data_IF_642717655503
#
_entry.id   IF_642717655503
#
_cell.length_a   1.000
_cell.length_b   1.000
_cell.length_c   1.000
_cell.angle_alpha   90.00
_cell.angle_beta   90.00
_cell.angle_gamma   90.00
#
_symmetry.space_group_name_H-M   'P 1'
#
loop_
_entity.id
_entity.type
_entity.pdbx_description
1 polymer ?
#
# COMPACT_ATOMS: atom_id res chain seq x y z
N UNK A 1 -5.20 2.94 19.03
CA UNK A 1 -3.89 3.63 18.74
C UNK A 1 -2.91 3.49 17.56
N UNK A 2 -2.79 2.42 16.80
CA UNK A 2 -2.21 1.94 15.58
C UNK A 2 -2.60 3.27 14.39
N UNK A 3 -3.72 3.72 13.87
CA UNK A 3 -4.40 4.73 13.49
C UNK A 3 -3.52 6.03 13.65
N UNK A 4 -3.61 6.59 14.68
CA UNK A 4 -3.44 7.55 14.94
C UNK A 4 -1.38 7.52 14.63
N UNK A 5 -1.13 6.34 15.49
CA UNK A 5 0.64 6.42 15.03
C UNK A 5 1.20 6.20 13.37
N UNK A 6 0.34 6.10 12.41
CA UNK A 6 0.63 5.72 11.53
C UNK A 6 -0.09 7.01 10.54
N UNK A 7 -0.95 7.95 10.88
CA UNK A 7 -0.70 9.06 10.89
C UNK A 7 0.28 9.83 10.87
N UNK A 8 0.80 9.71 11.61
CA UNK A 8 1.97 10.10 12.83
C UNK A 8 3.37 10.21 11.98
N UNK A 9 3.16 9.08 11.71
CA UNK A 9 4.77 8.80 10.75
C UNK A 9 4.56 9.34 9.29
N UNK A 10 3.13 9.29 8.81
CA UNK A 10 2.90 9.76 7.78
C UNK A 10 3.15 11.48 7.88
N UNK A 11 2.74 12.01 8.67
CA UNK A 11 3.29 13.79 9.04
C UNK A 11 4.60 13.90 9.41
N UNK A 12 5.17 13.03 9.82
CA UNK A 12 7.28 13.47 10.31
C UNK A 12 7.38 12.90 8.42
N UNK A 13 7.00 12.16 7.97
CA UNK A 13 7.74 11.85 6.47
C UNK A 13 7.32 12.66 5.59
N UNK A 14 6.29 13.32 5.48
CA UNK A 14 6.11 14.38 4.65
C UNK A 14 6.62 15.80 5.03
N UNK A 15 6.72 15.87 6.13
CA UNK A 15 7.28 17.24 6.93
C UNK A 15 8.74 17.14 6.58
N UNK A 16 9.24 16.27 6.42
CA UNK A 16 10.83 15.74 6.64
C UNK A 16 10.94 16.25 4.57
N UNK A 17 10.40 15.19 4.18
CA UNK A 17 10.70 15.34 2.06
C UNK A 17 10.17 16.99 2.07
N UNK A 18 9.51 17.67 2.67
CA UNK A 18 8.59 19.13 2.24
C UNK A 18 8.42 19.11 0.58
N UNK A 19 7.44 20.20 0.46
CA UNK A 19 6.57 20.17 -0.48
C UNK A 19 6.97 19.84 -1.90
N UNK A 20 8.40 20.15 -2.25
CA UNK A 20 8.91 19.25 -3.18
C UNK A 20 9.12 18.30 -3.64
N UNK A 21 9.60 17.31 -2.77
CA UNK A 21 8.96 16.13 -2.55
C UNK A 21 8.09 15.22 -2.72
N UNK A 22 7.34 16.07 -1.96
CA UNK A 22 6.05 15.38 -1.68
C UNK A 22 5.19 15.71 -2.93
N UNK A 23 5.68 16.63 -4.21
CA UNK A 23 4.94 16.34 -5.58
C UNK A 23 5.77 15.44 -6.32
N UNK A 24 6.73 14.68 -5.62
CA UNK A 24 7.36 13.46 -7.10
C UNK A 24 6.98 12.27 -6.59
N UNK A 25 6.79 11.92 -4.87
CA UNK A 25 6.35 10.46 -4.39
C UNK A 25 4.69 10.68 -4.18
N UNK A 26 4.37 9.30 -4.42
CA UNK A 26 2.95 9.15 -3.41
C UNK A 26 3.68 7.89 -2.49
N UNK A 27 2.55 8.35 -1.13
CA UNK A 27 2.82 6.88 -0.34
C UNK A 27 1.87 5.56 -0.53
N UNK A 28 1.90 4.68 -0.10
CA UNK A 28 1.48 3.38 0.18
C UNK A 28 1.83 2.73 1.04
N UNK A 29 1.07 0.77 1.00
CA UNK A 29 1.65 0.40 2.01
C UNK A 29 0.92 0.00 3.28
N UNK A 30 0.67 -0.81 4.41
CA UNK A 30 0.02 -0.41 5.29
C UNK A 30 0.06 0.76 6.34
N UNK A 31 0.87 1.33 6.45
CA UNK A 31 0.82 2.77 7.01
C UNK A 31 -0.45 3.76 6.41
N UNK A 32 -1.23 3.69 5.30
CA UNK A 32 -1.88 4.52 4.25
C UNK A 32 -3.01 4.12 4.32
N UNK A 33 -3.29 2.52 4.94
CA UNK A 33 -4.78 1.78 4.81
C UNK A 33 -5.65 2.97 5.17
N UNK A 34 -5.21 3.12 6.57
CA UNK A 34 -6.24 4.14 7.61
C UNK A 34 -6.55 5.06 6.52
N UNK A 35 -5.87 5.66 6.26
CA UNK A 35 -6.42 6.66 4.89
C UNK A 35 -7.15 6.45 3.79
N UNK A 36 -7.64 4.99 3.42
CA UNK A 36 -8.40 4.64 2.79
C UNK A 36 -9.80 4.48 3.03
N UNK A 37 -9.46 3.61 4.21
CA UNK A 37 -11.03 3.21 4.97
C UNK A 37 -11.97 4.38 5.20
N UNK A 38 -13.34 4.14 4.47
CA UNK A 38 -15.04 4.60 4.50
C UNK A 38 -15.40 4.15 5.58
N UNK A 39 -15.28 3.72 6.68
CA UNK A 39 -16.25 2.96 7.62
C UNK A 39 -15.22 3.26 8.61
N UNK A 40 -16.22 3.38 9.90
CA UNK A 40 -15.52 3.64 11.16
C UNK A 40 -14.95 2.30 11.97
N UNK A 41 -15.76 1.26 11.71
CA UNK A 41 -15.22 0.14 12.62
C UNK A 41 -14.06 -0.68 11.93
N UNK A 42 -14.11 -0.67 10.69
CA UNK A 42 -12.79 -1.45 10.02
C UNK A 42 -11.06 0.01 10.74
N UNK A 43 -11.50 1.04 10.73
CA UNK A 43 -10.89 2.10 11.19
C UNK A 43 -10.10 1.65 12.52
N UNK A 44 -10.49 0.84 13.47
CA UNK A 44 -10.05 0.75 14.63
C UNK A 44 -9.10 -0.03 14.62
N UNK A 45 -9.35 -1.53 13.66
CA UNK A 45 -8.68 -2.71 13.41
C UNK A 45 -7.16 -2.89 12.53
N UNK A 46 -7.39 -1.29 12.13
CA UNK A 46 -5.82 -0.94 11.55
C UNK A 46 -4.77 -1.25 12.21
N UNK A 47 -4.01 -2.31 11.58
CA UNK A 47 -2.73 -2.61 12.53
C UNK A 47 -1.89 -1.36 12.26
N UNK A 48 -0.79 -1.36 13.24
CA UNK A 48 0.35 -0.60 13.39
C UNK A 48 1.41 -0.97 12.42
N UNK A 49 2.17 -0.27 11.85
CA UNK A 49 3.35 -0.60 11.03
C UNK A 49 4.48 0.47 11.78
N UNK A 50 5.70 0.00 11.40
CA UNK A 50 7.20 0.24 11.37
C UNK A 50 7.94 1.00 10.20
N UNK A 51 6.93 1.39 9.37
CA UNK A 51 7.90 1.93 8.26
C UNK A 51 6.64 2.76 7.39
N UNK A 52 7.63 3.69 6.24
CA UNK A 52 6.51 4.41 5.65
C UNK A 52 6.61 4.06 3.93
N UNK A 53 5.68 3.32 3.32
CA UNK A 53 6.52 3.10 2.09
C UNK A 53 6.03 4.56 0.98
N UNK A 54 6.95 4.49 -0.05
CA UNK A 54 6.93 5.86 -0.74
C UNK A 54 7.21 5.31 -2.30
N UNK A 55 6.50 5.55 -3.28
CA UNK A 55 6.53 5.18 -4.85
C UNK A 55 6.96 6.77 -5.16
N UNK A 56 8.45 6.63 -6.29
CA UNK A 56 9.15 8.18 -6.20
C UNK A 56 9.57 7.97 -7.89
N UNK A 57 8.85 8.83 -8.50
CA UNK A 57 9.10 9.38 -9.83
C UNK A 57 10.62 9.56 -10.50
N UNK A 58 11.48 8.54 -10.75
CA UNK A 58 12.76 8.32 -11.20
C UNK A 58 12.85 7.47 -12.65
N UNK A 59 14.05 7.85 -12.67
CA UNK A 59 14.27 7.09 -14.36
C UNK A 59 16.36 6.61 -14.08
N UNK A 60 16.39 5.26 -13.83
CA UNK A 60 17.32 4.65 -14.07
C UNK A 60 18.24 5.00 -12.27
N UNK A 61 19.28 4.58 -12.17
CA UNK A 61 20.26 4.53 -11.16
C UNK A 61 20.49 5.64 -10.80
N UNK A 62 21.48 6.43 -11.69
CA UNK A 62 21.49 7.80 -11.84
C UNK A 62 20.32 8.38 -10.93
N UNK A 63 19.68 8.56 -11.02
CA UNK A 63 18.40 9.49 -10.48
C UNK A 63 18.14 8.97 -8.94
N UNK A 64 18.51 8.02 -8.71
CA UNK A 64 18.22 7.09 -7.61
C UNK A 64 19.79 7.94 -6.99
N UNK A 65 20.45 7.60 -7.46
CA UNK A 65 21.57 8.18 -6.06
C UNK A 65 21.39 9.73 -5.95
N UNK A 66 21.13 10.65 -6.88
CA UNK A 66 20.53 11.87 -6.83
C UNK A 66 19.53 12.33 -6.12
N UNK A 67 18.35 11.33 -5.55
CA UNK A 67 17.55 11.40 -4.44
C UNK A 67 17.92 10.87 -3.26
N UNK A 68 18.83 10.12 -3.23
CA UNK A 68 19.73 9.33 -1.75
C UNK A 68 20.21 10.43 -1.47
N UNK A 69 21.28 11.48 -1.92
CA UNK A 69 21.67 12.52 -1.68
C UNK A 69 20.71 13.57 -1.31
N UNK A 70 19.55 13.63 -2.09
CA UNK A 70 18.75 14.59 -1.56
C UNK A 70 17.84 14.37 0.05
N UNK A 71 17.77 13.49 -0.39
CA UNK A 71 17.43 12.51 1.06
C UNK A 71 17.96 13.13 2.79
N UNK A 72 19.33 12.56 2.12
CA UNK A 72 20.68 12.85 2.93
C UNK A 72 20.08 14.29 3.60
N UNK A 73 20.01 15.06 3.03
CA UNK A 73 19.86 16.73 3.05
C UNK A 73 18.80 16.57 3.99
N UNK A 74 17.69 16.48 3.58
CA UNK A 74 16.89 16.35 4.67
C UNK A 74 16.79 15.21 5.97
N UNK A 75 17.73 15.01 6.20
CA UNK A 75 17.69 14.08 7.68
C UNK A 75 17.35 12.29 7.52
N UNK A 76 17.07 11.98 6.05
CA UNK A 76 17.47 10.45 5.87
C UNK A 76 18.77 9.80 5.92
N UNK A 77 18.66 8.93 6.45
CA UNK A 77 20.26 7.92 6.51
C UNK A 77 19.92 6.64 6.26
N UNK A 78 20.76 5.99 5.10
CA UNK A 78 20.97 4.71 4.99
C UNK A 78 21.61 3.97 6.12
N UNK A 79 20.98 2.59 6.64
CA UNK A 79 21.46 2.08 7.92
C UNK A 79 22.49 0.81 6.90
N UNK A 80 23.51 0.43 7.78
CA UNK A 80 24.14 -0.67 7.62
C UNK A 80 23.51 -1.88 8.05
N UNK A 81 22.62 -1.75 9.22
CA UNK A 81 21.65 -3.04 9.64
C UNK A 81 20.26 -2.95 8.93
N UNK A 82 19.94 -2.19 7.85
CA UNK A 82 19.14 -2.67 6.52
C UNK A 82 19.56 -3.60 5.55
N UNK A 83 19.06 -4.55 4.93
CA UNK A 83 19.27 -5.46 4.61
C UNK A 83 18.50 -4.85 2.45
N UNK A 84 17.10 -4.19 3.29
CA UNK A 84 16.29 -3.00 2.35
C UNK A 84 17.25 -2.24 1.54
N UNK A 85 17.43 -2.23 0.31
CA UNK A 85 18.18 -1.22 -0.57
C UNK A 85 17.51 0.08 -0.73
N UNK A 86 16.71 0.00 -0.82
CA UNK A 86 15.06 0.84 -1.02
C UNK A 86 15.15 2.01 0.70
N UNK A 87 15.75 1.02 1.58
CA UNK A 87 15.55 1.84 2.88
C UNK A 87 16.05 3.44 3.30
N UNK A 88 15.20 3.56 3.38
CA UNK A 88 16.16 4.82 4.86
C UNK A 88 15.55 5.09 6.07
N UNK A 89 16.12 5.66 7.02
CA UNK A 89 15.94 6.18 8.66
C UNK A 89 15.75 7.35 8.48
N UNK A 90 14.64 7.90 9.30
CA UNK A 90 14.68 9.53 9.69
C UNK A 90 14.73 9.23 11.07
N UNK A 91 15.69 9.23 11.92
CA UNK A 91 15.38 9.09 13.20
C UNK A 91 15.67 7.48 13.27
N UNK A 92 14.87 6.65 13.59
CA UNK A 92 14.32 5.76 13.83
C UNK A 92 13.38 4.66 12.93
N UNK A 93 12.85 6.06 12.41
CA UNK A 93 11.61 5.54 11.27
C UNK A 93 12.37 5.14 9.64
N UNK A 94 11.80 3.90 9.77
CA UNK A 94 12.20 3.59 8.49
C UNK A 94 11.55 3.89 6.95
N UNK A 95 11.97 3.86 5.86
CA UNK A 95 11.05 4.91 4.98
C UNK A 95 11.76 4.61 3.82
N UNK A 96 10.96 3.69 2.94
CA UNK A 96 11.38 2.78 1.72
C UNK A 96 11.06 3.47 0.58
N UNK A 97 11.54 3.93 -0.57
CA UNK A 97 12.00 4.54 -1.19
C UNK A 97 11.84 3.70 -2.66
N UNK A 98 10.95 3.40 -2.95
CA UNK A 98 10.39 2.29 -4.12
C UNK A 98 10.26 3.47 -5.54
N UNK A 99 11.39 2.74 -6.84
CA UNK A 99 11.02 3.70 -7.83
C UNK A 99 9.86 3.05 -8.69
N UNK A 100 9.34 4.23 -9.06
CA UNK A 100 8.28 3.94 -10.15
C UNK A 100 8.69 3.06 -11.89
N UNK A 101 9.99 3.15 -11.87
CA UNK A 101 10.69 2.06 -12.76
C UNK A 101 11.31 0.91 -12.44
N UNK A 102 10.60 0.05 -14.00
CA UNK A 102 10.49 -1.37 -13.32
C UNK A 102 11.83 -1.40 -12.97
N UNK A 103 12.87 -0.86 -14.18
CA UNK A 103 14.37 -1.55 -14.40
C UNK A 103 15.20 -1.08 -13.16
N UNK A 104 15.11 0.24 -12.45
CA UNK A 104 15.67 0.24 -10.94
C UNK A 104 14.76 -0.19 -9.98
N UNK A 105 13.35 -0.26 -10.25
CA UNK A 105 13.20 -0.96 -8.79
C UNK A 105 13.64 -2.81 -8.88
N UNK A 106 13.47 -3.15 -9.64
CA UNK A 106 14.11 -4.44 -9.72
C UNK A 106 15.54 -4.83 -9.57
N UNK A 107 16.55 -3.80 -10.01
CA UNK A 107 17.76 -3.49 -9.14
C UNK A 107 17.99 -3.14 -7.59
N UNK A 108 16.60 -2.55 -7.30
CA UNK A 108 16.39 -2.63 -5.58
C UNK A 108 15.81 -3.64 -4.81
N UNK A 109 15.22 -4.46 -5.51
CA UNK A 109 14.60 -5.79 -5.63
C UNK A 109 13.23 -5.50 -4.96
N UNK A 110 12.56 -4.70 -5.64
CA UNK A 110 11.50 -3.77 -4.79
C UNK A 110 10.26 -3.87 -5.93
N UNK A 111 10.71 -4.51 -6.90
CA UNK A 111 9.79 -4.35 -8.49
C UNK A 111 8.26 -4.78 -7.94
N UNK A 112 7.05 -4.06 -9.01
CA UNK A 112 6.08 -4.16 -8.36
C UNK A 112 5.20 -3.63 -9.61
N UNK A 113 5.10 -3.79 -10.56
CA UNK A 113 4.12 -3.60 -12.09
C UNK A 113 3.37 -2.29 -12.17
N UNK A 114 2.84 -2.39 -10.79
CA UNK A 114 1.44 -0.99 -10.72
C UNK A 114 2.44 -0.01 -10.17
N UNK A 115 3.68 0.49 -9.55
CA UNK A 115 3.70 1.70 -8.96
C UNK A 115 3.29 2.56 -9.84
N UNK A 116 4.22 2.22 -11.45
CA UNK A 116 4.25 3.57 -12.38
C UNK A 116 2.60 3.75 -12.54
N UNK A 117 1.69 3.31 -12.92
CA UNK A 117 0.47 3.81 -13.31
C UNK A 117 -0.44 4.06 -11.84
N UNK A 118 -0.21 3.54 -10.38
CA UNK A 118 -0.39 3.90 -9.23
C UNK A 118 0.15 4.99 -9.03
N UNK A 119 1.77 5.68 -9.28
CA UNK A 119 2.56 6.97 -9.36
C UNK A 119 1.45 8.01 -10.16
N UNK A 120 1.13 7.73 -11.70
CA UNK A 120 0.64 8.37 -11.88
C UNK A 120 -0.74 8.66 -11.82
N UNK A 121 -1.71 8.07 -11.01
CA UNK A 121 -3.14 7.90 -10.54
C UNK A 121 -3.09 8.24 -9.50
N UNK A 122 -2.28 8.64 -8.62
CA UNK A 122 -2.09 8.97 -7.23
C UNK A 122 -2.82 10.12 -6.72
N UNK A 123 -3.90 10.05 -5.86
CA UNK A 123 -4.85 11.29 -5.63
C UNK A 123 -4.48 11.91 -4.06
N UNK A 124 -4.60 13.26 -4.43
CA UNK A 124 -3.83 13.86 -3.11
C UNK A 124 -5.08 13.99 -1.56
N UNK A 125 -4.45 14.02 -0.98
CA UNK A 125 -4.70 13.66 0.53
C UNK A 125 -4.23 14.72 1.56
N UNK A 126 -5.35 15.21 2.47
CA UNK A 126 -4.97 16.43 3.49
C UNK A 126 -4.39 16.01 4.69
N UNK A 127 -3.37 15.06 5.48
CA UNK A 127 -3.32 15.38 6.64
C UNK A 127 -4.17 15.98 7.70
N UNK A 128 -3.88 15.63 8.50
CA UNK A 128 -4.58 16.71 9.89
C UNK A 128 -3.69 18.03 10.35
N UNK A 129 -2.58 17.71 9.98
CA UNK A 129 -1.95 19.24 10.01
C UNK A 129 -1.97 20.15 8.63
N UNK A 130 -2.68 19.59 7.61
CA UNK A 130 -2.95 20.63 6.70
C UNK A 130 -1.88 20.08 5.22
N UNK A 131 -0.91 19.41 5.89
CA UNK A 131 0.11 18.97 4.65
C UNK A 131 -0.76 18.22 3.77
N UNK A 132 -0.81 18.85 2.69
CA UNK A 132 -1.04 17.25 1.62
C UNK A 132 -0.08 16.33 1.21
N UNK A 133 -0.24 15.00 1.14
CA UNK A 133 0.51 14.10 0.56
C UNK A 133 -0.30 13.69 -0.49
N UNK A 134 0.04 13.01 -1.74
CA UNK A 134 -0.36 11.65 -2.72
C UNK A 134 -0.18 10.26 -1.97
N UNK A 135 -1.84 9.85 -2.39
CA UNK A 135 -2.19 8.23 -1.86
C UNK A 135 -1.91 7.27 -3.09
N UNK A 136 -1.79 6.23 -2.96
CA UNK A 136 -2.18 5.40 -4.47
C UNK A 136 -3.77 4.96 -4.12
N UNK A 137 -4.56 5.12 -4.81
CA UNK A 137 -6.04 4.85 -4.92
C UNK A 137 -6.40 3.71 -4.86
N UNK A 138 -7.34 3.20 -4.03
CA UNK A 138 -7.97 1.95 -3.65
C UNK A 138 -7.35 1.11 -4.71
N UNK A 139 -7.85 0.84 -5.76
CA UNK A 139 -7.68 -0.61 -7.18
C UNK A 139 -6.31 -1.15 -7.20
N UNK A 140 -5.11 0.84 -7.11
CA UNK A 140 -3.64 0.37 -6.93
C UNK A 140 -2.71 0.34 -6.42
N UNK A 141 -3.68 0.12 -4.98
CA UNK A 141 -3.26 -0.09 -3.54
C UNK A 141 -3.59 -1.77 -3.42
N UNK A 142 -4.56 -2.25 -3.73
CA UNK A 142 -5.07 -3.55 -3.89
C UNK A 142 -4.10 -3.95 -4.83
N UNK A 143 -4.00 -3.97 -6.49
CA UNK A 143 -2.99 -4.28 -7.05
C UNK A 143 -1.51 -4.49 -6.50
N UNK A 144 -0.91 -3.23 -5.82
CA UNK A 144 0.01 -3.30 -5.63
C UNK A 144 0.29 -4.17 -4.33
N UNK A 145 -0.63 -4.45 -3.53
CA UNK A 145 -0.46 -5.57 -2.33
C UNK A 145 -0.61 -6.68 -2.67
N UNK A 146 -1.00 -7.36 -3.95
CA UNK A 146 -1.10 -8.53 -4.32
C UNK A 146 -0.16 -9.13 -4.87
N UNK A 147 0.34 -7.96 -6.08
CA UNK A 147 1.91 -7.98 -6.19
C UNK A 147 3.04 -8.57 -5.15
N UNK A 148 2.86 -7.55 -4.18
CA UNK A 148 3.54 -7.75 -3.26
C UNK A 148 4.03 -8.91 -1.94
N UNK A 149 2.34 -9.79 -2.09
CA UNK A 149 1.92 -11.09 -1.69
C UNK A 149 2.62 -11.83 -2.21
N UNK A 150 2.38 -11.75 -3.93
CA UNK A 150 3.46 -13.21 -4.54
C UNK A 150 4.42 -13.13 -4.83
N UNK A 151 5.31 -11.90 -4.31
CA UNK A 151 6.82 -11.84 -4.70
C UNK A 151 6.76 -12.16 -3.20
N UNK A 152 6.57 -11.98 -2.17
CA UNK A 152 7.06 -12.47 -0.71
C UNK A 152 6.30 -13.25 0.64
N UNK A 153 4.74 -13.25 0.38
CA UNK A 153 4.15 -13.72 1.40
C UNK A 153 3.45 -15.04 1.12
N UNK A 154 3.41 -15.51 -0.34
CA UNK A 154 2.64 -16.82 -0.94
C UNK A 154 2.86 -17.51 -0.36
N UNK A 155 3.87 -18.34 0.51
CA UNK A 155 4.64 -19.21 1.01
C UNK A 155 4.24 -19.54 2.52
N UNK A 156 3.27 -18.34 3.00
CA UNK A 156 3.05 -18.14 4.07
C UNK A 156 1.64 -17.37 4.36
N UNK A 157 0.34 -17.11 3.49
CA UNK A 157 -1.08 -16.76 3.63
C UNK A 157 -1.10 -16.31 5.40
N UNK A 158 -1.66 -16.86 6.24
CA UNK A 158 -1.94 -16.95 7.44
C UNK A 158 -0.90 -15.64 7.88
N UNK A 159 -0.29 -15.59 7.66
CA UNK A 159 1.09 -14.66 8.46
C UNK A 159 1.21 -13.36 7.09
N UNK A 160 0.83 -12.96 6.39
CA UNK A 160 0.78 -12.17 5.25
C UNK A 160 0.23 -10.96 5.72
N UNK A 161 0.78 -9.64 5.84
CA UNK A 161 0.89 -8.73 6.09
C UNK A 161 0.03 -7.84 4.92
N UNK A 162 0.53 -8.44 3.55
CA UNK A 162 -0.15 -7.99 2.41
C UNK A 162 -1.88 -8.53 2.27
N UNK A 163 -2.09 -9.63 2.34
CA UNK A 163 -3.69 -9.88 2.74
C UNK A 163 -4.23 -9.64 3.36
N UNK A 164 -3.72 -9.45 4.97
CA UNK A 164 -4.50 -8.41 6.02
C UNK A 164 -4.80 -7.25 5.60
N UNK A 165 -3.58 -6.34 5.09
CA UNK A 165 -4.06 -4.58 4.06
C UNK A 165 -5.24 -5.21 3.20
N UNK A 166 -5.33 -6.10 2.40
CA UNK A 166 -6.20 -6.06 1.29
C UNK A 166 -7.66 -6.53 2.06
N UNK A 167 -7.49 -7.34 3.01
CA UNK A 167 -8.74 -7.26 3.84
C UNK A 167 -9.19 -6.67 4.47
N UNK A 168 -8.46 -5.36 5.34
CA UNK A 168 -8.90 -4.24 5.66
C UNK A 168 -9.35 -3.47 5.17
N UNK A 169 -9.09 -3.32 3.79
CA UNK A 169 -9.35 -2.42 2.63
C UNK A 169 -10.85 -3.10 2.23
N UNK A 170 -11.10 -4.12 2.02
CA UNK A 170 -12.15 -4.68 1.61
C UNK A 170 -13.37 -4.40 2.31
N UNK A 171 -13.13 -4.67 3.95
CA UNK A 171 -13.91 -4.75 5.30
C UNK A 171 -14.19 -3.43 5.30
N UNK A 172 -13.15 -2.37 5.46
CA UNK A 172 -13.60 -1.10 5.66
C UNK A 172 -13.71 0.13 4.38
N UNK A 173 -14.13 -0.11 3.20
CA UNK A 173 -14.38 0.82 1.66
C UNK A 173 -15.91 -0.29 1.34
N UNK A 174 -16.90 0.19 1.02
CA UNK A 174 -17.59 -0.20 0.03
C UNK A 174 -18.07 -0.21 -0.73
N UNK A 175 -17.23 1.42 -0.96
CA UNK A 175 -16.90 1.75 -2.44
C UNK A 175 -16.26 0.89 -3.81
N UNK A 176 -15.22 0.26 -3.12
CA UNK A 176 -14.43 -0.70 -3.58
C UNK A 176 -14.70 -1.23 -5.05
N UNK A 177 -15.59 -1.72 -4.86
CA UNK A 177 -16.14 -3.00 -5.74
C UNK A 177 -16.12 -1.77 -7.38
N UNK A 178 -16.88 -0.39 -7.24
CA UNK A 178 -17.02 0.68 -8.33
C UNK A 178 -16.15 1.62 -8.39
N UNK A 179 -14.90 1.46 -7.93
CA UNK A 179 -13.32 2.20 -8.07
C UNK A 179 -12.42 0.87 -8.80
N UNK A 180 -12.87 -0.21 -8.61
CA UNK A 180 -12.05 -1.25 -9.41
C UNK A 180 -12.91 -1.49 -10.82
N UNK A 181 -14.16 -1.32 -10.58
CA UNK A 181 -14.40 -1.40 -12.04
C UNK A 181 -14.24 0.10 -13.51
N UNK A 182 -14.06 1.03 -12.41
CA UNK A 182 -13.77 2.53 -12.90
C UNK A 182 -12.12 2.37 -13.24
N UNK A 183 -11.71 1.46 -12.98
CA UNK A 183 -10.09 1.69 -13.01
C UNK A 183 -9.58 1.10 -14.77
N UNK A 184 -8.52 1.43 -14.75
CA UNK A 184 -7.91 0.39 -16.27
C UNK A 184 -8.07 -1.04 -16.48
N UNK A 185 -8.53 -1.31 -17.30
CA UNK A 185 -8.51 -2.20 -17.92
C UNK A 185 -7.77 -3.46 -17.56
N UNK A 186 -6.85 -3.42 -17.83
CA UNK A 186 -5.44 -4.20 -17.09
C UNK A 186 -5.95 -4.59 -15.82
N UNK A 187 -5.58 -3.50 -14.85
CA UNK A 187 -5.54 -3.45 -13.30
C UNK A 187 -7.13 -3.94 -12.79
N UNK A 188 -8.30 -3.68 -13.95
CA UNK A 188 -9.27 -4.64 -13.29
C UNK A 188 -9.21 -6.03 -13.50
N UNK A 189 -8.58 -6.36 -14.69
CA UNK A 189 -8.41 -8.00 -15.32
C UNK A 189 -7.56 -8.79 -14.34
N UNK A 190 -6.80 -7.80 -13.53
CA UNK A 190 -5.72 -8.34 -12.83
C UNK A 190 -6.05 -8.75 -11.25
N UNK A 191 -6.70 -7.65 -11.37
CA UNK A 191 -7.43 -7.72 -9.46
C UNK A 191 -8.21 -8.76 -9.52
N UNK A 192 -9.34 -8.80 -10.58
CA UNK A 192 -10.87 -9.84 -10.39
C UNK A 192 -9.64 -11.21 -10.44
N UNK A 193 -8.94 -11.43 -11.38
CA UNK A 193 -8.28 -13.06 -11.54
C UNK A 193 -7.34 -13.41 -10.25
N UNK A 194 -7.04 -12.49 -9.91
CA UNK A 194 -5.64 -12.84 -9.14
C UNK A 194 -6.92 -13.18 -7.33
N UNK A 195 -7.81 -12.24 -7.35
CA UNK A 195 -8.66 -12.34 -6.20
C UNK A 195 -9.70 -13.72 -6.12
N UNK A 196 -10.15 -14.33 -7.62
CA UNK A 196 -10.69 -15.59 -7.76
C UNK A 196 -9.62 -16.75 -7.40
N UNK A 197 -8.82 -16.49 -7.88
CA UNK A 197 -7.38 -17.55 -7.52
C UNK A 197 -7.46 -17.66 -5.86
N UNK A 198 -6.93 -16.41 -5.13
CA UNK A 198 -7.33 -16.48 -3.69
C UNK A 198 -8.64 -17.14 -3.12
N UNK A 199 -9.67 -16.79 -3.54
CA UNK A 199 -11.26 -17.38 -3.05
C UNK A 199 -10.71 -18.77 -3.53
N UNK A 200 -10.75 -19.21 -3.88
CA UNK A 200 -10.25 -20.86 -4.21
C UNK A 200 -9.15 -21.51 -3.19
N UNK A 201 -8.44 -20.75 -2.34
CA UNK A 201 -7.70 -21.45 -1.16
C UNK A 201 -8.60 -21.33 0.05
N UNK A 202 -7.93 -22.65 0.42
CA UNK A 202 -9.26 -23.07 1.84
C UNK A 202 -8.19 -22.01 2.87
N UNK A 203 -6.85 -21.99 3.20
CA UNK A 203 -6.37 -20.76 4.16
C UNK A 203 -7.08 -19.54 4.05
N UNK A 204 -7.61 -19.14 2.63
CA UNK A 204 -7.98 -17.86 2.80
C UNK A 204 -8.99 -17.12 3.25
N UNK A 205 -10.06 -18.48 3.74
CA UNK A 205 -11.40 -18.33 4.68
C UNK A 205 -11.00 -17.95 6.01
N UNK A 206 -9.99 -18.52 6.47
CA UNK A 206 -9.29 -18.30 7.81
C UNK A 206 -9.18 -16.87 7.83
N UNK A 207 -8.53 -16.36 6.76
CA UNK A 207 -8.06 -14.58 7.00
C UNK A 207 -9.37 -14.19 7.00
N UNK A 208 -10.24 -14.45 6.07
CA UNK A 208 -11.36 -13.72 6.09
C UNK A 208 -12.24 -13.36 7.82
N UNK A 209 -12.43 -14.67 8.33
CA UNK A 209 -13.01 -15.01 9.32
C UNK A 209 -11.70 -14.43 10.70
N UNK A 210 -10.59 -14.34 10.55
CA UNK A 210 -10.07 -13.13 11.33
C UNK A 210 -10.05 -11.89 10.98
N UNK A 211 -10.29 -11.29 9.60
CA UNK A 211 -10.90 -9.84 9.21
C UNK A 211 -11.96 -9.42 9.97
N UNK A 212 -12.93 -10.66 9.71
CA UNK A 212 -14.20 -10.72 10.62
C UNK A 212 -14.39 -10.40 12.49
N UNK A 213 -13.05 -11.23 12.55
CA UNK A 213 -13.60 -10.80 14.13
C UNK A 213 -14.17 -12.13 15.10
N UNK A 214 -14.91 -12.81 14.28
CA UNK A 214 -15.69 -13.63 14.36
C UNK A 214 -17.45 -13.14 14.08
N UNK A 215 -17.77 -12.12 13.66
CA UNK A 215 -19.18 -11.74 13.23
C UNK A 215 -19.08 -12.05 12.33
N UNK A 216 -20.30 -12.81 12.19
CA UNK A 216 -21.00 -13.19 10.57
C UNK A 216 -21.69 -12.70 10.32
N UNK A 217 -21.93 -11.38 10.06
CA UNK A 217 -22.79 -10.26 9.36
C UNK A 217 -21.19 -9.74 8.54
N UNK A 218 -19.87 -9.20 9.53
CA UNK A 218 -19.18 -8.74 8.95
C UNK A 218 -18.57 -9.81 8.42
N UNK A 219 -18.50 -10.90 8.54
CA UNK A 219 -17.82 -11.96 7.35
C UNK A 219 -18.78 -12.57 6.32
N UNK A 220 -19.69 -12.55 6.17
CA UNK A 220 -20.68 -11.97 5.28
C UNK A 220 -20.44 -10.69 4.02
N UNK A 221 -20.23 -9.62 4.70
CA UNK A 221 -20.33 -8.66 3.77
C UNK A 221 -18.73 -8.53 3.16
N UNK A 222 -17.50 -8.95 3.79
CA UNK A 222 -16.27 -9.13 3.27
C UNK A 222 -16.54 -10.41 2.28
N UNK A 223 -16.93 -11.32 2.58
CA UNK A 223 -17.00 -12.25 1.49
C UNK A 223 -18.02 -11.58 -0.16
N UNK A 224 -18.98 -10.77 0.12
CA UNK A 224 -19.81 -10.49 -0.76
C UNK A 224 -19.20 -9.43 -1.67
N UNK A 225 -18.42 -8.54 -0.88
CA UNK A 225 -17.62 -7.41 -1.46
C UNK A 225 -16.23 -8.13 -2.04
N UNK A 226 -15.80 -9.29 -1.48
CA UNK A 226 -14.40 -10.15 -2.87
C UNK A 226 -15.41 -10.42 -3.89
N UNK A 227 -16.28 -10.91 -4.04
CA UNK A 227 -16.99 -11.45 -4.75
C UNK A 227 -17.56 -10.31 -5.89
N UNK A 228 -18.11 -9.49 -5.18
CA UNK A 228 -18.38 -8.51 -6.54
C UNK A 228 -16.96 -7.59 -7.24
N UNK A 229 -16.41 -7.55 -6.31
CA UNK A 229 -14.45 -7.52 -7.06
C UNK A 229 -14.12 -8.46 -8.45
N UNK A 230 -14.20 -9.49 -7.70
CA UNK A 230 -13.97 -10.40 -8.36
C UNK A 230 -15.04 -10.74 -10.30
N UNK A 231 -16.02 -10.38 -9.87
CA UNK A 231 -17.06 -10.34 -11.16
C UNK A 231 -17.42 -9.45 -11.47
N UNK A 232 -16.57 -7.99 -11.56
CA UNK A 232 -16.12 -6.62 -12.36
C UNK A 232 -15.71 -6.82 -13.57
N UNK A 233 -14.84 -8.39 -13.85
CA UNK A 233 -14.08 -7.91 -15.22
C UNK A 233 -14.67 -9.37 -15.78
N UNK A 234 -16.46 -9.75 -15.71
CA UNK A 234 -16.85 -10.24 -16.47
C UNK A 234 -18.49 -10.06 -17.29
#
# INVERSE_FOLDING_TARGET
>A
MSRTQNIEMLEVVAKALGEELCRKVAFVGGCTTALLLTDEFSLEEVRYTDDVDLVVHLTGYAQWQQLVEQLKRKGFKQSQQDEVICRMRLGELKVDFMPADAETANLLGCNNRWFKDGLASAQWHELPSGRRIRLFSPPYFLGSKLEAYAGRGAQNPLGSQDLEDILNLVNGREELANEVASTAPELRTYLSQTLAELLGNNDFGYLVQDAAHGDSEREQIIWQRLHQIVQVSA
#
